data_IF_907221522642
#
_entry.id   IF_907221522642
#
_cell.length_a   1.000
_cell.length_b   1.000
_cell.length_c   1.000
_cell.angle_alpha   90.00
_cell.angle_beta   90.00
_cell.angle_gamma   90.00
#
_symmetry.space_group_name_H-M   'P 1'
#
loop_
_entity.id
_entity.type
_entity.pdbx_description
1 polymer ?
#
# COMPACT_ATOMS: atom_id res chain seq x y z
N UNK A 1 43.59 10.28 -41.03
CA UNK A 1 43.20 10.71 -39.80
C UNK A 1 41.95 10.60 -40.13
N UNK A 2 40.95 9.56 -40.68
CA UNK A 2 39.60 9.53 -40.83
C UNK A 2 38.43 9.34 -39.82
N UNK A 3 37.41 10.69 -40.11
CA UNK A 3 36.71 10.89 -39.17
C UNK A 3 35.55 9.50 -39.60
N UNK A 4 34.77 8.77 -38.55
CA UNK A 4 33.51 7.85 -38.53
C UNK A 4 32.23 9.03 -39.22
N UNK A 5 31.92 8.69 -40.19
CA UNK A 5 30.74 9.58 -40.55
C UNK A 5 29.40 8.32 -40.26
N UNK A 6 28.64 9.48 -39.03
CA UNK A 6 27.32 9.02 -38.55
C UNK A 6 26.42 9.21 -39.58
N UNK A 7 25.98 7.73 -39.42
CA UNK A 7 24.73 7.47 -40.44
C UNK A 7 23.66 7.83 -40.32
N UNK A 8 22.66 8.47 -40.79
CA UNK A 8 21.49 9.33 -40.62
C UNK A 8 20.16 8.64 -40.35
N UNK A 9 19.44 8.68 -39.29
CA UNK A 9 18.55 7.36 -38.84
C UNK A 9 17.66 7.49 -39.97
N UNK A 10 17.09 6.20 -40.11
CA UNK A 10 15.76 6.35 -41.27
C UNK A 10 14.74 7.15 -40.74
N UNK A 11 13.96 8.34 -40.89
CA UNK A 11 12.95 8.74 -40.60
C UNK A 11 11.58 8.04 -41.85
N UNK A 12 10.40 7.42 -41.43
CA UNK A 12 9.59 7.83 -41.75
C UNK A 12 8.71 8.79 -42.12
N UNK A 13 8.12 8.13 -44.09
CA UNK A 13 7.49 9.56 -44.30
C UNK A 13 6.03 10.17 -43.68
N UNK A 14 5.92 9.98 -42.32
CA UNK A 14 5.05 10.67 -41.77
C UNK A 14 5.36 11.01 -40.25
N UNK A 15 6.95 11.32 -40.14
CA UNK A 15 7.84 11.77 -38.97
C UNK A 15 7.84 11.05 -37.70
N UNK A 16 6.61 10.05 -37.61
CA UNK A 16 7.10 9.32 -35.96
C UNK A 16 8.18 8.29 -36.37
N UNK A 17 8.81 8.29 -35.30
CA UNK A 17 10.19 7.00 -34.77
C UNK A 17 9.25 6.49 -34.27
N UNK A 18 9.87 5.29 -35.11
CA UNK A 18 9.85 3.36 -34.93
C UNK A 18 9.65 3.78 -33.42
N UNK A 19 8.75 3.27 -32.48
CA UNK A 19 9.51 2.92 -31.22
C UNK A 19 10.22 1.82 -30.78
N UNK A 20 11.38 1.64 -30.23
CA UNK A 20 12.50 0.77 -30.15
C UNK A 20 11.64 -0.08 -28.77
N UNK A 21 12.72 -1.82 -29.16
CA UNK A 21 12.07 -2.34 -28.21
C UNK A 21 12.23 -1.67 -26.34
N UNK A 22 13.44 -0.87 -26.81
CA UNK A 22 14.01 -0.48 -25.41
C UNK A 22 12.99 0.55 -25.25
N UNK A 23 12.91 1.21 -25.84
CA UNK A 23 11.62 3.09 -25.41
C UNK A 23 9.98 2.22 -24.60
N UNK A 24 9.92 0.98 -25.31
CA UNK A 24 9.02 0.30 -25.33
C UNK A 24 8.96 -0.11 -23.06
N UNK A 25 9.85 -1.08 -23.26
CA UNK A 25 10.22 -0.91 -21.97
C UNK A 25 10.75 0.18 -20.77
N UNK A 26 10.91 0.94 -21.36
CA UNK A 26 11.29 2.36 -20.81
C UNK A 26 10.07 2.73 -19.75
N UNK A 27 9.47 2.98 -21.23
CA UNK A 27 7.46 3.62 -21.01
C UNK A 27 7.06 2.62 -19.57
N UNK A 28 7.07 1.29 -20.01
CA UNK A 28 6.35 0.39 -19.15
C UNK A 28 6.78 0.77 -17.69
N UNK A 29 8.40 0.76 -17.39
CA UNK A 29 9.01 1.26 -16.17
C UNK A 29 8.46 2.57 -15.72
N UNK A 30 8.55 3.38 -16.55
CA UNK A 30 7.52 4.95 -16.12
C UNK A 30 6.25 4.73 -15.52
N UNK A 31 5.71 3.67 -16.18
CA UNK A 31 4.35 3.60 -16.22
C UNK A 31 3.89 2.81 -14.95
N UNK A 32 4.67 1.99 -14.56
CA UNK A 32 4.77 0.86 -13.19
C UNK A 32 5.15 1.65 -12.29
N UNK A 33 6.26 3.23 -12.17
CA UNK A 33 6.02 3.98 -11.08
C UNK A 33 5.33 4.85 -10.95
N UNK A 34 4.82 5.19 -12.03
CA UNK A 34 3.70 6.08 -11.97
C UNK A 34 1.87 5.35 -11.13
N UNK A 35 1.84 4.23 -11.56
CA UNK A 35 1.04 3.71 -11.00
C UNK A 35 1.31 3.02 -9.42
N UNK A 36 2.28 2.98 -8.81
CA UNK A 36 2.45 2.71 -7.62
C UNK A 36 2.38 4.04 -7.07
N UNK A 37 2.96 5.25 -7.42
CA UNK A 37 2.91 6.60 -7.06
C UNK A 37 1.80 7.04 -6.95
N UNK A 38 0.54 6.29 -7.65
CA UNK A 38 -1.22 7.14 -7.32
C UNK A 38 -1.49 6.17 -7.16
N UNK A 39 -1.02 4.67 -6.58
CA UNK A 39 -2.32 3.92 -5.52
C UNK A 39 -1.89 4.30 -4.36
N UNK A 40 -0.88 4.68 -3.84
CA UNK A 40 -0.63 5.08 -2.55
C UNK A 40 -1.08 3.56 -1.71
N UNK A 41 -0.75 2.57 -2.16
CA UNK A 41 -1.20 1.54 -1.58
C UNK A 41 -0.67 0.29 -2.37
N UNK A 42 -0.44 -0.95 -1.78
CA UNK A 42 0.03 -2.36 -2.17
C UNK A 42 -0.86 -2.56 -3.61
N UNK A 43 -0.40 -2.65 -4.73
CA UNK A 43 -0.60 -3.38 -5.99
C UNK A 43 -0.31 -4.22 -5.51
N UNK A 44 -1.58 -5.66 -6.25
CA UNK A 44 -1.30 -6.89 -6.52
C UNK A 44 -1.11 -7.31 -8.34
N UNK A 45 -0.16 -8.21 -8.90
CA UNK A 45 -0.02 -8.56 -9.56
C UNK A 45 -0.96 -8.82 -10.52
N UNK A 46 -2.00 -8.63 -10.48
CA UNK A 46 -3.12 -8.67 -11.42
C UNK A 46 -3.61 -7.20 -12.07
N UNK A 47 -3.93 -5.92 -10.90
CA UNK A 47 -3.63 -4.67 -10.69
C UNK A 47 -2.56 -4.10 -12.06
N UNK A 48 -1.39 -4.43 -11.47
CA UNK A 48 -0.08 -4.51 -12.30
C UNK A 48 -0.11 -4.81 -13.86
N UNK A 49 -0.96 -6.00 -13.91
CA UNK A 49 -0.72 -7.00 -15.29
C UNK A 49 -2.27 -5.64 -16.10
N UNK A 50 -3.20 -5.10 -15.43
CA UNK A 50 -4.15 -4.32 -16.01
C UNK A 50 -3.62 -3.26 -16.48
N UNK A 51 -2.81 -2.78 -15.31
CA UNK A 51 -2.04 -1.22 -15.44
C UNK A 51 -1.12 -1.51 -16.87
N UNK A 52 -0.41 -2.41 -17.02
CA UNK A 52 0.90 -2.72 -18.18
C UNK A 52 0.03 -3.51 -19.76
N UNK A 53 -1.50 -3.25 -19.75
CA UNK A 53 -2.22 -3.97 -20.72
C UNK A 53 -1.71 -5.45 -20.81
N UNK A 54 -1.25 -6.39 -19.89
CA UNK A 54 -0.45 -7.25 -20.49
C UNK A 54 -0.97 -8.67 -19.87
N UNK A 55 -1.39 -9.79 -20.13
CA UNK A 55 -1.57 -11.29 -19.41
C UNK A 55 -0.44 -11.73 -19.01
N UNK A 56 0.62 -11.64 -18.89
CA UNK A 56 1.42 -11.95 -18.56
C UNK A 56 2.14 -11.97 -17.32
N UNK A 57 1.60 -12.53 -15.96
CA UNK A 57 1.97 -12.38 -15.25
C UNK A 57 3.71 -12.06 -14.42
N UNK A 58 4.33 -12.96 -15.45
CA UNK A 58 5.60 -13.49 -15.67
C UNK A 58 6.64 -11.93 -16.17
N UNK A 59 5.87 -11.37 -16.54
CA UNK A 59 6.25 -10.23 -17.54
C UNK A 59 6.22 -9.05 -16.70
N UNK A 60 5.29 -9.14 -16.14
CA UNK A 60 4.91 -8.02 -15.45
C UNK A 60 5.72 -7.94 -13.81
N UNK A 61 6.16 -8.94 -13.28
CA UNK A 61 7.12 -9.45 -12.20
C UNK A 61 8.38 -9.26 -12.74
N UNK A 62 8.80 -9.77 -14.03
CA UNK A 62 10.68 -8.99 -14.31
C UNK A 62 10.50 -7.73 -14.51
N UNK A 63 9.82 -6.74 -14.83
CA UNK A 63 9.45 -5.30 -14.90
C UNK A 63 9.53 -4.66 -13.89
N UNK A 64 8.61 -5.29 -12.65
CA UNK A 64 8.64 -5.14 -10.84
C UNK A 64 10.08 -5.04 -10.65
N UNK A 65 10.80 -6.09 -11.08
CA UNK A 65 12.17 -6.72 -10.45
C UNK A 65 13.41 -5.78 -11.06
N UNK A 66 13.17 -5.15 -12.06
CA UNK A 66 13.78 -4.16 -12.67
C UNK A 66 13.46 -3.06 -12.18
N UNK A 67 12.81 -2.94 -11.87
CA UNK A 67 12.36 -1.19 -11.20
C UNK A 67 12.48 -0.89 -9.88
N UNK A 68 12.24 -2.27 -9.11
CA UNK A 68 13.14 -2.06 -7.58
C UNK A 68 14.55 -2.02 -7.69
N UNK A 69 15.16 -3.13 -8.74
CA UNK A 69 16.83 -2.64 -8.32
C UNK A 69 17.21 -1.69 -9.21
N UNK A 70 16.07 -1.04 -10.32
CA UNK A 70 16.69 0.47 -10.12
C UNK A 70 17.06 1.81 -8.72
N UNK A 71 15.72 1.53 -8.10
CA UNK A 71 15.18 2.21 -7.06
C UNK A 71 16.48 1.51 -6.18
N UNK A 72 16.72 0.44 -5.68
CA UNK A 72 17.85 -0.05 -4.86
C UNK A 72 19.11 0.58 -5.28
N UNK A 73 19.71 0.79 -6.22
CA UNK A 73 20.96 1.52 -6.99
C UNK A 73 20.94 3.01 -6.79
N UNK A 74 19.93 3.49 -6.81
CA UNK A 74 19.41 5.26 -6.47
C UNK A 74 19.72 5.53 -5.37
N UNK A 75 20.21 6.89 -4.97
CA UNK A 75 20.88 7.16 -3.96
C UNK A 75 19.62 8.82 -3.57
N UNK A 76 18.22 7.77 -3.33
CA UNK A 76 16.86 8.07 -3.18
C UNK A 76 16.13 7.97 -2.08
N UNK A 77 15.37 8.90 -2.07
CA UNK A 77 14.57 8.59 -0.33
C UNK A 77 13.40 7.75 -0.57
N UNK A 78 13.11 7.07 -1.67
CA UNK A 78 11.97 6.27 -1.95
C UNK A 78 12.63 5.02 -2.21
N UNK A 79 11.68 3.38 -2.15
CA UNK A 79 11.95 2.39 -2.33
C UNK A 79 10.91 1.50 -2.76
N UNK A 80 11.12 0.59 -3.70
CA UNK A 80 9.96 0.08 -4.67
C UNK A 80 9.83 -0.99 -3.51
N UNK A 81 8.83 -1.94 -2.61
CA UNK A 81 9.10 -3.20 -1.58
C UNK A 81 7.85 -3.78 -2.26
N UNK A 82 8.72 -5.15 -1.97
CA UNK A 82 7.70 -6.40 -2.15
C UNK A 82 7.27 -6.96 -0.76
N UNK A 83 6.27 -7.14 -0.63
CA UNK A 83 5.35 -7.31 0.84
C UNK A 83 5.36 -9.33 0.71
N UNK A 84 4.95 -9.97 1.29
CA UNK A 84 5.24 -10.96 1.85
C UNK A 84 3.69 -11.89 1.44
N UNK A 85 3.09 -10.59 0.69
CA UNK A 85 2.11 -11.43 0.17
C UNK A 85 1.57 -10.82 -1.45
N UNK A 86 3.38 -11.09 -1.85
CA UNK A 86 3.37 -10.58 -3.31
C UNK A 86 2.61 -9.35 -4.09
N UNK A 87 2.65 -7.96 -3.08
CA UNK A 87 1.98 -6.88 -3.19
C UNK A 87 3.00 -6.23 -3.24
N UNK A 88 3.30 -5.28 -4.54
CA UNK A 88 4.26 -3.57 -4.61
C UNK A 88 4.11 -2.74 -4.10
N UNK A 89 4.66 -2.17 -3.48
CA UNK A 89 4.18 -0.47 -2.88
C UNK A 89 5.85 0.13 -2.77
N UNK A 90 5.51 1.56 -3.50
CA UNK A 90 6.32 2.95 -3.45
C UNK A 90 6.47 3.47 -2.52
N UNK A 91 7.17 3.54 -1.39
CA UNK A 91 7.55 4.00 0.03
C UNK A 91 8.40 4.47 0.29
N UNK A 92 8.39 5.45 1.24
CA UNK A 92 9.60 6.12 1.48
C UNK A 92 10.53 4.89 2.48
N UNK A 93 11.77 4.95 1.96
CA UNK A 93 12.70 4.54 3.15
C UNK A 93 12.83 4.35 4.43
N UNK A 94 12.89 3.53 5.31
CA UNK A 94 12.57 3.46 6.31
C UNK A 94 13.49 4.81 7.66
N UNK A 95 14.36 4.78 7.55
CA UNK A 95 15.60 5.88 7.58
C UNK A 95 15.06 7.22 7.43
N UNK A 96 14.41 7.69 6.75
CA UNK A 96 13.79 8.70 6.07
C UNK A 96 12.31 8.71 6.92
N UNK A 97 11.66 7.85 7.31
CA UNK A 97 9.97 8.04 8.11
C UNK A 97 10.45 9.15 8.93
N UNK A 98 11.39 8.77 10.12
CA UNK A 98 11.53 9.79 11.34
C UNK A 98 11.32 11.19 11.26
N UNK A 99 12.25 11.22 10.21
CA UNK A 99 12.58 12.69 9.84
C UNK A 99 11.41 13.25 9.39
N UNK A 100 10.56 12.81 8.07
CA UNK A 100 9.42 13.61 7.52
C UNK A 100 8.52 13.38 8.19
N UNK A 101 8.22 12.54 9.77
CA UNK A 101 6.75 12.14 10.22
C UNK A 101 6.50 13.70 10.99
N UNK A 102 7.46 14.49 10.98
CA UNK A 102 7.12 15.84 11.77
C UNK A 102 6.58 17.01 10.60
N UNK A 103 6.78 16.44 9.39
CA UNK A 103 5.63 17.35 8.35
C UNK A 103 3.96 16.82 7.94
N UNK A 104 4.42 15.63 8.85
CA UNK A 104 2.93 14.63 8.91
C UNK A 104 1.85 16.10 9.58
N UNK A 105 1.71 17.03 9.40
CA UNK A 105 1.09 18.09 10.78
C UNK A 105 0.22 17.26 11.45
N UNK A 106 -0.70 16.64 10.41
CA UNK A 106 -2.28 15.93 11.47
C UNK A 106 -1.97 13.98 11.31
N UNK A 107 -2.18 13.62 12.19
CA UNK A 107 -1.87 12.03 12.45
C UNK A 107 -3.49 11.79 11.68
N UNK A 108 -4.01 10.95 10.42
CA UNK A 108 -5.31 10.50 10.25
C UNK A 108 -6.03 10.22 11.52
N UNK A 109 -5.55 9.74 12.29
CA UNK A 109 -6.31 9.37 13.51
C UNK A 109 -5.84 10.11 14.62
N UNK A 110 -6.69 10.54 16.02
CA UNK A 110 -6.37 10.72 17.14
C UNK A 110 -5.91 9.89 17.87
N UNK A 111 -5.39 9.58 18.71
CA UNK A 111 -5.22 8.69 19.70
C UNK A 111 -5.87 7.72 19.76
N UNK A 112 -7.49 8.53 20.54
CA UNK A 112 -8.90 7.70 20.73
C UNK A 112 -8.89 7.11 19.59
N UNK A 113 -9.40 7.90 18.70
CA UNK A 113 -9.70 6.57 17.75
C UNK A 113 -9.05 5.56 17.08
N UNK A 114 -7.44 5.61 17.12
CA UNK A 114 -6.53 4.88 16.74
C UNK A 114 -6.08 4.09 17.56
N UNK A 115 -6.80 4.03 19.09
CA UNK A 115 -6.99 2.77 19.91
C UNK A 115 -8.55 2.21 19.66
N UNK A 116 -9.37 2.62 19.44
CA UNK A 116 -10.68 2.12 18.93
C UNK A 116 -10.42 0.75 17.67
N UNK A 117 -9.95 1.54 16.83
CA UNK A 117 -9.50 0.99 15.45
C UNK A 117 -8.54 -0.14 16.04
N UNK A 118 -7.71 -0.33 17.11
CA UNK A 118 -6.69 -1.14 17.14
C UNK A 118 -7.30 -2.36 18.24
N UNK A 119 -8.51 -2.16 18.66
CA UNK A 119 -9.13 -2.50 19.67
C UNK A 119 -10.15 -3.81 18.79
N UNK A 120 -11.01 -2.68 17.55
CA UNK A 120 -11.42 -3.58 16.57
C UNK A 120 -10.75 -4.96 15.64
N UNK A 121 -9.32 -4.08 15.43
CA UNK A 121 -8.21 -5.11 14.80
C UNK A 121 -8.33 -6.49 15.47
N UNK A 122 -7.81 -6.00 16.34
CA UNK A 122 -7.49 -7.31 17.02
C UNK A 122 -8.65 -7.75 17.51
N UNK A 123 -9.82 -7.53 17.69
CA UNK A 123 -10.50 -8.57 18.87
C UNK A 123 -11.63 -9.14 17.46
N UNK A 124 -11.96 -8.52 16.44
CA UNK A 124 -12.66 -8.90 14.83
C UNK A 124 -13.29 -10.32 14.78
N UNK A 125 -14.06 -10.72 15.06
CA UNK A 125 -14.91 -9.90 14.91
C UNK A 125 -15.76 -9.11 15.92
N UNK A 126 -16.05 -8.34 16.22
CA UNK A 126 -16.45 -7.61 17.68
C UNK A 126 -18.25 -6.86 17.65
N UNK A 127 -18.87 -7.07 18.78
CA UNK A 127 -19.80 -6.67 18.53
C UNK A 127 -19.44 -5.01 18.83
N UNK A 128 -20.15 -3.91 18.60
CA UNK A 128 -20.10 -2.65 18.77
C UNK A 128 -20.63 -2.34 20.26
N UNK A 129 -21.62 -3.44 20.30
CA UNK A 129 -21.39 -3.05 22.17
C UNK A 129 -20.33 -3.01 22.72
N UNK A 130 -19.85 -3.77 22.58
CA UNK A 130 -18.40 -4.97 23.35
C UNK A 130 -17.61 -3.66 23.09
N UNK A 131 -17.38 -2.85 21.88
CA UNK A 131 -16.19 -1.77 21.29
C UNK A 131 -16.73 -0.73 22.78
N UNK A 132 -17.99 -0.59 22.65
CA UNK A 132 -18.58 0.75 23.91
C UNK A 132 -18.34 0.23 25.07
N UNK A 133 -18.63 -0.79 25.58
CA UNK A 133 -18.24 -1.05 26.80
C UNK A 133 -16.85 -1.38 27.19
N UNK A 134 -15.50 -1.96 26.53
CA UNK A 134 -14.54 -1.38 26.77
C UNK A 134 -14.06 0.23 27.02
N UNK A 135 -14.32 0.80 25.59
CA UNK A 135 -13.45 1.99 25.56
C UNK A 135 -14.47 3.34 25.66
N UNK A 136 -15.55 2.99 25.98
CA UNK A 136 -16.47 3.82 26.66
C UNK A 136 -17.30 4.65 25.76
N UNK A 137 -18.01 5.67 25.87
CA UNK A 137 -19.61 6.32 25.27
C UNK A 137 -18.73 6.95 23.98
N UNK A 138 -17.22 7.34 24.21
CA UNK A 138 -16.96 8.04 23.08
C UNK A 138 -16.50 7.09 21.84
N UNK A 139 -16.27 6.11 22.17
CA UNK A 139 -15.77 5.06 21.40
C UNK A 139 -17.63 5.19 19.77
N UNK A 140 -18.58 5.69 20.26
CA UNK A 140 -19.39 5.61 19.29
C UNK A 140 -19.02 6.81 18.04
N UNK A 141 -18.76 8.46 18.53
CA UNK A 141 -18.01 8.56 17.45
C UNK A 141 -16.92 8.01 16.78
N UNK A 142 -15.82 7.61 17.17
CA UNK A 142 -14.49 6.53 17.14
C UNK A 142 -15.48 5.49 15.69
N UNK A 143 -16.11 4.52 16.04
CA UNK A 143 -16.94 3.70 15.46
C UNK A 143 -17.30 4.45 14.04
N UNK A 144 -18.42 5.55 13.88
CA UNK A 144 -18.27 5.87 13.18
C UNK A 144 -17.23 6.72 12.22
N UNK A 145 -16.76 7.29 12.78
CA UNK A 145 -15.32 8.38 12.20
C UNK A 145 -14.80 7.13 11.09
N UNK A 146 -14.47 6.44 11.97
CA UNK A 146 -13.84 4.68 11.17
C UNK A 146 -14.31 4.00 10.35
N UNK A 147 -15.86 3.79 10.03
CA UNK A 147 -16.56 3.50 8.96
C UNK A 147 -16.44 4.48 7.84
N UNK A 148 -16.49 5.76 8.26
CA UNK A 148 -16.31 7.13 7.36
C UNK A 148 -15.16 7.29 6.63
N UNK A 149 -14.36 6.63 7.05
CA UNK A 149 -12.85 6.66 6.99
C UNK A 149 -12.81 5.23 6.00
N UNK A 150 -13.71 4.27 5.89
CA UNK A 150 -13.50 3.22 5.05
C UNK A 150 -12.71 2.44 5.85
N UNK A 151 -12.27 2.78 7.13
CA UNK A 151 -10.91 1.58 7.79
C UNK A 151 -11.61 0.36 8.49
N UNK A 152 -13.01 0.27 8.67
CA UNK A 152 -13.81 -0.78 9.63
C UNK A 152 -15.49 -0.73 8.71
N UNK A 153 -15.79 -2.32 9.29
CA UNK A 153 -17.10 -2.50 8.43
C UNK A 153 -18.09 -3.25 9.01
N UNK A 154 -19.07 -3.00 9.15
CA UNK A 154 -20.01 -3.42 10.03
C UNK A 154 -21.22 -4.22 9.75
N UNK A 155 -20.96 -5.63 10.09
CA UNK A 155 -21.45 -6.39 9.26
C UNK A 155 -22.85 -7.14 10.23
N UNK A 156 -23.93 -7.68 9.91
CA UNK A 156 -25.05 -8.00 10.76
C UNK A 156 -24.75 -9.42 11.01
N UNK A 157 -24.64 -9.98 12.55
CA UNK A 157 -24.53 -10.90 13.02
C UNK A 157 -25.92 -10.89 13.80
N UNK A 158 -26.54 -11.80 13.52
CA UNK A 158 -28.07 -12.25 14.43
C UNK A 158 -28.61 -10.85 14.69
N UNK A 159 -28.56 -10.99 15.66
CA UNK A 159 -28.88 -9.60 16.40
C UNK A 159 -28.56 -7.94 16.50
N UNK A 160 -27.47 -8.41 16.11
CA UNK A 160 -25.95 -7.04 16.55
C UNK A 160 -25.44 -6.92 15.41
N UNK A 161 -24.87 -6.00 15.34
CA UNK A 161 -23.72 -5.39 14.54
C UNK A 161 -22.43 -6.16 14.87
N UNK A 162 -21.77 -7.12 14.12
CA UNK A 162 -20.45 -7.11 14.29
C UNK A 162 -19.37 -6.25 13.41
N UNK A 163 -18.44 -5.44 14.23
CA UNK A 163 -16.97 -5.29 13.57
C UNK A 163 -16.22 -5.62 12.91
N UNK A 164 -15.81 -5.43 11.77
CA UNK A 164 -14.27 -6.17 11.29
C UNK A 164 -13.57 -4.57 10.64
N UNK A 165 -12.20 -5.01 10.37
CA UNK A 165 -11.18 -4.11 9.54
C UNK A 165 -11.61 -4.41 8.28
N UNK A 166 -11.38 -3.22 7.37
CA UNK A 166 -11.65 -3.83 5.23
C UNK A 166 -10.11 -3.98 5.11
N UNK A 167 -9.90 -4.55 4.19
CA UNK A 167 -8.65 -4.65 3.00
C UNK A 167 -8.28 -3.27 3.06
N UNK A 168 -8.41 -2.16 2.78
CA UNK A 168 -8.12 -0.75 3.13
C UNK A 168 -7.29 -0.45 3.98
N UNK A 169 -8.07 -1.42 5.35
CA UNK A 169 -7.11 -0.92 6.55
C UNK A 169 -5.90 -1.64 6.37
N UNK A 170 -5.72 -3.00 5.70
CA UNK A 170 -4.87 -3.94 6.16
C UNK A 170 -3.62 -2.91 4.72
N UNK A 171 -3.73 -2.99 3.85
CA UNK A 171 -3.09 -1.76 2.76
C UNK A 171 -2.61 -0.44 3.46
N UNK A 172 -3.40 0.00 4.32
CA UNK A 172 -3.11 1.37 4.48
C UNK A 172 -1.93 1.36 5.68
N UNK A 173 -2.23 0.41 6.70
CA UNK A 173 -0.93 -0.12 7.59
C UNK A 173 -0.40 -0.78 7.31
N UNK A 174 -0.02 -1.41 6.17
CA UNK A 174 1.00 -1.92 5.68
C UNK A 174 0.89 -3.65 6.55
N UNK A 175 -0.35 -4.14 6.44
CA UNK A 175 -0.49 -5.16 6.92
C UNK A 175 -1.29 -6.29 6.10
N UNK A 176 -1.29 -7.62 6.30
CA UNK A 176 -1.36 -8.61 6.10
C UNK A 176 -2.98 -8.54 5.81
N UNK A 177 -3.57 -9.30 4.89
CA UNK A 177 -5.14 -9.37 4.57
C UNK A 177 -5.59 -10.41 5.10
N UNK A 178 -4.68 -11.17 5.48
CA UNK A 178 -5.17 -12.76 6.43
C UNK A 178 -4.95 -11.94 7.66
N UNK A 179 -6.15 -12.38 8.69
CA UNK A 179 -6.97 -11.97 9.98
C UNK A 179 -6.11 -12.53 10.87
N UNK A 180 -5.19 -13.80 10.76
CA UNK A 180 -4.99 -14.29 11.99
C UNK A 180 -3.05 -13.97 11.98
N UNK A 181 -2.43 -13.52 10.42
CA UNK A 181 -1.25 -13.19 10.61
C UNK A 181 -1.27 -11.65 10.84
N UNK A 182 -2.20 -10.58 10.31
CA UNK A 182 -2.91 -9.52 10.93
C UNK A 182 -2.55 -9.17 12.44
N UNK A 183 -3.43 -10.24 13.09
CA UNK A 183 -3.37 -10.18 14.90
C UNK A 183 -2.04 -10.42 15.35
N UNK A 184 -1.52 -11.41 14.72
CA UNK A 184 0.06 -11.85 15.36
C UNK A 184 1.14 -10.74 14.79
N UNK A 185 0.78 -9.94 14.07
CA UNK A 185 1.85 -8.58 13.56
C UNK A 185 1.60 -7.41 14.49
N UNK A 186 0.32 -7.24 14.59
CA UNK A 186 -0.50 -5.99 15.73
C UNK A 186 0.12 -6.44 16.95
N UNK A 187 0.04 -7.65 17.61
CA UNK A 187 0.47 -8.16 18.81
C UNK A 187 2.20 -7.85 19.19
N UNK A 188 2.79 -8.03 17.99
CA UNK A 188 4.06 -7.60 17.72
C UNK A 188 4.31 -6.29 17.83
N UNK A 189 3.69 -5.87 17.00
CA UNK A 189 3.60 -3.93 16.93
C UNK A 189 3.37 -3.50 18.09
N UNK A 190 2.32 -3.72 18.77
CA UNK A 190 1.32 -3.32 20.13
C UNK A 190 1.01 -4.01 21.44
N UNK A 191 2.11 -5.18 21.64
CA UNK A 191 2.33 -6.15 22.30
C UNK A 191 2.36 -5.58 24.11
N UNK A 192 2.67 -4.46 24.31
CA UNK A 192 2.56 -3.96 25.34
C UNK A 192 1.31 -3.12 26.11
N UNK A 193 0.78 -2.35 24.33
CA UNK A 193 -0.45 -1.74 24.56
C UNK A 193 -1.55 -1.85 24.98
N UNK A 194 -1.66 -3.55 24.34
CA UNK A 194 -2.83 -4.46 24.66
C UNK A 194 -2.46 -5.42 25.73
N UNK A 195 -1.86 -5.16 26.64
CA UNK A 195 -1.90 -5.82 27.79
C UNK A 195 -2.81 -5.27 29.16
N UNK A 196 -2.89 -3.68 29.25
CA UNK A 196 -3.04 -2.90 29.99
C UNK A 196 -4.72 -2.91 30.13
N UNK A 197 -5.30 -3.63 28.96
CA UNK A 197 -6.81 -3.93 28.81
C UNK A 197 -7.48 -5.25 29.03
N UNK A 198 -6.95 -6.27 29.69
CA UNK A 198 -7.29 -7.50 30.14
C UNK A 198 -8.36 -7.85 31.58
#
# INVERSE_FOLDING_TARGET
MTEPQRQPSEVDASGEREETHEDRVHHKLALLEAALYVAGKPLDINEVCAILGSRSKKNAQKLLTVLRQDYASRNTALEVLELKDERYVLQLKAEFTPLVRKLVNRPLLSSGPLKTLSYIAYRQPVTQKRVIDVRGQHAYGHVKLLKDMGLIVAERSGRSMALRTTDYFSDYFGLLHDTALMKKELKRIFGEALKDES
#
